data_IF_802732054848
#
_entry.id   IF_802732054848
#
_cell.length_a   1.000
_cell.length_b   1.000
_cell.length_c   1.000
_cell.angle_alpha   90.00
_cell.angle_beta   90.00
_cell.angle_gamma   90.00
#
_symmetry.space_group_name_H-M   'P 1'
#
loop_
_entity.id
_entity.type
_entity.pdbx_description
1 polymer ?
#
# COMPACT_ATOMS: atom_id res chain seq x y z
N UNK A 1 -0.13 -0.10 -12.58
CA UNK A 1 -1.13 0.99 -11.77
C UNK A 1 -1.04 2.21 -12.18
N UNK A 2 -1.91 2.88 -12.40
CA UNK A 2 -2.09 4.06 -12.43
C UNK A 2 -2.02 5.49 -11.83
N UNK A 3 -1.56 5.92 -10.84
CA UNK A 3 -1.07 6.84 -10.51
C UNK A 3 -2.10 7.56 -9.45
N UNK A 4 -3.41 7.62 -10.31
CA UNK A 4 -4.88 7.68 -9.31
C UNK A 4 -5.24 6.62 -8.46
N UNK A 5 -4.96 5.12 -9.03
CA UNK A 5 -5.12 3.94 -8.36
C UNK A 5 -4.08 3.75 -7.14
N UNK A 6 -2.97 4.31 -7.32
CA UNK A 6 -1.97 3.63 -6.48
C UNK A 6 -2.43 5.15 -5.07
N UNK A 7 -2.51 6.03 -5.67
CA UNK A 7 -3.49 7.21 -4.47
C UNK A 7 -4.58 6.60 -4.19
N UNK A 8 -5.39 6.10 -4.34
CA UNK A 8 -6.59 5.46 -3.86
C UNK A 8 -6.52 4.28 -2.71
N UNK A 9 -5.39 3.09 -3.44
CA UNK A 9 -5.10 2.28 -2.76
C UNK A 9 -4.29 2.93 -1.59
N UNK A 10 -3.60 3.70 -1.25
CA UNK A 10 -3.11 4.25 -0.45
C UNK A 10 -4.14 5.07 1.10
N UNK A 11 -4.91 5.93 0.14
CA UNK A 11 -5.75 6.48 1.20
C UNK A 11 -6.72 5.46 1.95
N UNK A 12 -7.07 4.00 0.74
CA UNK A 12 -7.77 3.32 1.53
C UNK A 12 -6.50 2.44 2.39
N UNK A 13 -5.68 2.16 2.67
CA UNK A 13 -4.54 1.38 3.33
C UNK A 13 -4.77 2.96 4.77
N UNK A 14 -4.66 4.25 4.66
CA UNK A 14 -4.46 4.96 5.62
C UNK A 14 -6.05 4.85 6.86
N UNK A 15 -7.33 4.70 5.86
CA UNK A 15 -8.22 4.47 6.42
C UNK A 15 -8.67 3.14 7.47
N UNK A 16 -8.24 2.12 6.47
CA UNK A 16 -7.84 0.67 7.31
C UNK A 16 -6.42 0.84 8.86
N UNK A 17 -6.26 1.66 8.95
CA UNK A 17 -5.17 2.04 9.92
C UNK A 17 -3.78 1.03 9.59
N UNK A 18 -3.38 1.02 8.85
CA UNK A 18 -2.13 -0.15 8.09
C UNK A 18 -0.60 1.28 8.71
N UNK A 19 -0.39 0.63 9.80
CA UNK A 19 0.75 1.12 10.90
C UNK A 19 1.90 1.83 10.24
N UNK A 20 2.33 1.43 8.96
CA UNK A 20 3.40 1.63 8.52
C UNK A 20 3.64 3.01 7.48
N UNK A 21 4.52 3.93 7.32
CA UNK A 21 3.89 4.69 6.55
C UNK A 21 4.55 4.29 5.22
N UNK A 22 3.50 4.44 4.05
CA UNK A 22 3.57 3.92 2.68
C UNK A 22 3.30 4.96 1.90
N UNK A 23 4.75 5.93 0.92
CA UNK A 23 4.52 6.81 0.25
C UNK A 23 4.79 6.52 -1.31
N UNK A 24 3.99 7.37 -1.96
CA UNK A 24 3.41 6.53 -3.77
C UNK A 24 4.93 7.09 -4.63
N UNK A 25 6.22 7.44 -3.97
CA UNK A 25 7.83 7.11 -4.41
C UNK A 25 7.70 5.12 -4.49
N UNK A 26 7.47 4.89 -2.96
CA UNK A 26 8.09 2.93 -3.34
C UNK A 26 7.06 2.55 -4.10
N UNK A 27 6.19 2.86 -5.33
CA UNK A 27 5.74 2.28 -5.81
C UNK A 27 5.61 3.05 -7.54
N UNK A 28 6.99 3.80 -7.38
CA UNK A 28 7.91 4.14 -8.81
C UNK A 28 8.30 3.30 -9.65
N UNK A 29 9.11 1.98 -8.86
CA UNK A 29 9.39 1.02 -9.14
C UNK A 29 8.06 -0.06 -8.51
N UNK A 30 8.07 -1.36 -9.26
CA UNK A 30 7.62 -1.99 -8.28
C UNK A 30 7.97 -2.86 -7.27
N UNK A 31 7.08 -2.57 -6.27
CA UNK A 31 7.61 -3.16 -5.09
C UNK A 31 7.15 -3.60 -4.33
N UNK A 32 7.43 -5.11 -5.07
CA UNK A 32 7.15 -6.94 -4.18
C UNK A 32 6.95 -6.95 -2.78
N UNK A 33 8.13 -6.34 -2.05
CA UNK A 33 8.01 -6.50 -0.73
C UNK A 33 6.94 -6.30 0.42
N UNK A 34 6.92 -4.74 -0.14
CA UNK A 34 6.06 -3.81 0.23
C UNK A 34 4.40 -4.20 0.53
N UNK A 35 4.55 -4.37 -1.22
CA UNK A 35 2.89 -5.28 -1.44
C UNK A 35 2.31 -6.63 -0.53
N UNK A 36 3.70 -7.31 -0.99
CA UNK A 36 3.28 -8.78 0.00
C UNK A 36 2.97 -8.97 1.61
N UNK A 37 4.13 -7.85 2.23
CA UNK A 37 3.86 -7.35 3.65
C UNK A 37 2.12 -6.49 4.03
N UNK A 38 1.98 -5.69 3.18
CA UNK A 38 0.32 -5.20 2.67
C UNK A 38 -0.80 -6.68 2.99
N UNK A 39 -0.48 -7.56 2.18
CA UNK A 39 -1.34 -8.86 1.47
C UNK A 39 -1.57 -9.38 2.70
N UNK A 40 -0.10 -9.71 3.79
CA UNK A 40 0.13 -10.16 4.67
C UNK A 40 -0.41 -9.55 5.99
N UNK A 41 -0.41 -7.98 6.28
CA UNK A 41 -1.27 -7.31 7.12
C UNK A 41 -2.82 -7.49 7.09
N UNK A 42 -2.90 -7.72 5.54
CA UNK A 42 -4.78 -7.68 5.02
C UNK A 42 -5.65 -9.11 5.57
N UNK A 43 -4.68 -9.81 5.40
CA UNK A 43 -4.88 -11.23 6.12
C UNK A 43 -5.03 -11.80 7.48
N UNK A 44 -3.91 -11.10 8.30
CA UNK A 44 -3.92 -11.35 9.82
C UNK A 44 -4.59 -10.34 10.42
N UNK A 45 -5.64 -9.58 9.91
CA UNK A 45 -6.11 -8.50 10.10
C UNK A 45 -7.65 -8.79 10.88
#
# INVERSE_FOLDING_TARGET
MSYRELRNFLEILRVLGYNRLVSLENFRRPNFHLTAEILQWLIQR
#
